data_IF_491091644141
#
_entry.id   IF_491091644141
#
_cell.length_a   1.000
_cell.length_b   1.000
_cell.length_c   1.000
_cell.angle_alpha   90.00
_cell.angle_beta   90.00
_cell.angle_gamma   90.00
#
_symmetry.space_group_name_H-M   'P 1'
#
loop_
_entity.id
_entity.type
_entity.pdbx_description
1 polymer ?
#
# COMPACT_ATOMS: atom_id res chain seq x y z
N UNK A 1 -16.95 -15.53 10.62
CA UNK A 1 -16.23 -17.07 10.18
C UNK A 1 -15.42 -17.37 11.63
N UNK A 2 -14.76 -16.83 12.30
CA UNK A 2 -13.67 -16.70 13.41
C UNK A 2 -12.99 -17.80 13.18
N UNK A 3 -12.25 -17.81 12.30
CA UNK A 3 -11.44 -19.49 12.04
C UNK A 3 -10.55 -19.32 13.09
N UNK A 4 -10.72 -21.28 13.66
CA UNK A 4 -10.19 -21.64 14.99
C UNK A 4 -9.30 -22.87 14.68
N UNK A 5 -9.57 -23.11 13.18
CA UNK A 5 -8.22 -24.30 12.94
C UNK A 5 -8.02 -23.69 11.52
N UNK A 6 -6.94 -24.63 10.54
CA UNK A 6 -6.43 -24.03 9.15
C UNK A 6 -7.61 -24.49 8.53
N UNK A 7 -8.39 -25.58 8.97
CA UNK A 7 -9.31 -26.37 7.70
C UNK A 7 -10.79 -24.92 7.01
N UNK A 8 -10.59 -24.31 8.27
CA UNK A 8 -11.64 -23.12 8.12
C UNK A 8 -11.17 -22.47 7.33
N UNK A 9 -9.95 -21.71 6.69
CA UNK A 9 -9.32 -21.02 6.31
C UNK A 9 -9.63 -21.40 4.59
N UNK A 10 -9.57 -22.95 4.41
CA UNK A 10 -9.13 -24.03 3.53
C UNK A 10 -10.63 -23.49 2.96
N UNK A 11 -11.65 -24.00 3.87
CA UNK A 11 -13.17 -23.93 3.32
C UNK A 11 -13.65 -22.66 2.73
N UNK A 12 -13.37 -21.61 3.87
CA UNK A 12 -13.43 -20.02 3.02
C UNK A 12 -13.15 -19.47 1.95
N UNK A 13 -11.60 -20.22 1.55
CA UNK A 13 -11.04 -19.28 0.28
C UNK A 13 -12.15 -19.88 -0.68
N UNK A 14 -12.41 -21.47 -0.50
CA UNK A 14 -13.16 -22.28 -1.55
C UNK A 14 -14.88 -21.64 -1.78
N UNK A 15 -15.31 -20.86 -0.30
CA UNK A 15 -16.67 -20.69 -0.15
C UNK A 15 -16.50 -19.30 -0.85
N UNK A 16 -15.40 -18.48 -0.89
CA UNK A 16 -16.30 -17.00 -0.80
C UNK A 16 -16.15 -17.03 -2.13
N UNK A 17 -17.46 -17.42 -3.07
CA UNK A 17 -17.19 -16.78 -4.57
C UNK A 17 -18.91 -16.73 -4.54
N UNK A 18 -19.06 -16.21 -5.67
CA UNK A 18 -20.49 -16.21 -6.35
C UNK A 18 -21.18 -17.88 -6.90
N UNK A 19 -21.76 -18.30 -6.14
CA UNK A 19 -22.65 -19.26 -6.33
C UNK A 19 -21.66 -20.03 -4.78
N UNK A 20 -20.85 -20.85 -4.42
CA UNK A 20 -20.80 -21.11 -3.18
C UNK A 20 -20.77 -20.37 -1.66
N UNK A 21 -21.14 -19.40 -2.17
CA UNK A 21 -21.53 -17.89 -0.76
C UNK A 21 -22.68 -18.89 -0.17
N UNK A 22 -24.11 -19.21 -0.60
CA UNK A 22 -25.08 -19.53 -0.20
C UNK A 22 -24.58 -20.92 1.11
N UNK A 23 -24.09 -20.99 1.24
CA UNK A 23 -23.08 -22.45 1.63
C UNK A 23 -22.78 -21.81 3.03
N UNK A 24 -22.40 -20.56 3.28
CA UNK A 24 -21.52 -20.04 4.01
C UNK A 24 -22.53 -19.87 5.26
N UNK A 25 -23.71 -19.54 5.41
CA UNK A 25 -24.30 -19.54 6.67
C UNK A 25 -24.62 -20.61 7.49
N UNK A 26 -24.97 -21.92 6.73
CA UNK A 26 -25.05 -23.05 7.00
C UNK A 26 -23.52 -23.33 7.95
N UNK A 27 -22.44 -23.31 6.67
CA UNK A 27 -21.22 -23.83 7.36
C UNK A 27 -20.88 -22.90 8.70
N UNK A 28 -21.12 -21.91 8.97
CA UNK A 28 -21.12 -21.25 10.09
C UNK A 28 -21.74 -21.41 11.31
N UNK A 29 -23.31 -21.49 10.75
CA UNK A 29 -24.31 -22.42 11.59
C UNK A 29 -23.63 -24.17 12.18
N UNK A 30 -23.32 -25.07 11.48
CA UNK A 30 -23.17 -25.51 11.84
C UNK A 30 -21.60 -26.13 12.72
N UNK A 31 -20.70 -25.05 12.46
CA UNK A 31 -19.52 -25.04 12.97
C UNK A 31 -19.57 -24.14 14.52
N UNK A 32 -20.39 -23.31 14.62
CA UNK A 32 -20.79 -22.63 16.31
C UNK A 32 -21.76 -23.44 16.57
N UNK A 33 -22.14 -24.56 15.91
CA UNK A 33 -23.12 -25.14 17.07
C UNK A 33 -24.65 -25.20 17.03
N UNK A 34 -25.03 -24.19 16.56
CA UNK A 34 -26.66 -23.28 15.97
C UNK A 34 -27.38 -24.52 15.19
N UNK A 35 -26.90 -25.22 14.61
CA UNK A 35 -27.30 -26.13 13.60
C UNK A 35 -26.82 -27.41 13.95
N UNK A 36 -27.48 -28.86 14.02
CA UNK A 36 -26.90 -30.15 14.34
C UNK A 36 -25.87 -30.41 12.93
N UNK A 37 -24.63 -30.99 13.00
CA UNK A 37 -23.88 -31.61 11.90
C UNK A 37 -24.58 -32.64 11.69
N UNK A 38 -25.03 -33.41 10.20
CA UNK A 38 -25.93 -34.26 10.19
C UNK A 38 -25.10 -35.20 8.93
N UNK A 39 -24.89 -36.41 8.77
CA UNK A 39 -24.49 -37.04 7.82
C UNK A 39 -24.91 -37.98 7.29
N UNK A 40 -25.76 -38.05 6.48
CA UNK A 40 -27.23 -38.59 5.74
C UNK A 40 -26.65 -39.98 5.46
N UNK A 41 -24.99 -40.57 4.98
CA UNK A 41 -25.08 -42.04 5.45
C UNK A 41 -23.38 -41.92 6.85
N UNK A 42 -23.23 -42.88 7.35
CA UNK A 42 -22.42 -42.65 8.42
C UNK A 42 -20.59 -42.08 8.14
N UNK A 43 -20.40 -43.07 6.69
CA UNK A 43 -19.24 -43.43 6.30
C UNK A 43 -18.69 -41.96 5.52
N UNK A 44 -19.70 -40.87 5.55
CA UNK A 44 -19.80 -39.51 4.70
C UNK A 44 -18.86 -39.12 6.40
N UNK A 45 -18.93 -38.93 6.85
CA UNK A 45 -18.30 -38.05 8.45
C UNK A 45 -16.58 -37.91 8.45
N UNK A 46 -16.19 -39.22 7.11
CA UNK A 46 -14.93 -39.25 7.49
C UNK A 46 -14.33 -38.19 6.37
N UNK A 47 -14.63 -38.26 5.60
CA UNK A 47 -14.59 -36.81 4.40
C UNK A 47 -15.27 -35.42 4.31
N UNK A 48 -16.38 -35.16 4.91
CA UNK A 48 -16.87 -33.82 5.34
C UNK A 48 -16.40 -33.67 7.15
N UNK A 49 -16.06 -34.05 7.50
CA UNK A 49 -15.80 -33.68 9.20
C UNK A 49 -15.14 -32.48 9.26
N UNK A 50 -14.46 -32.26 8.28
CA UNK A 50 -13.45 -30.79 8.16
C UNK A 50 -14.19 -29.90 7.52
N UNK A 51 -15.30 -29.73 7.08
CA UNK A 51 -15.99 -28.79 6.46
C UNK A 51 -17.76 -28.77 7.00
N UNK A 52 -17.50 -29.53 8.70
CA UNK A 52 -18.84 -29.58 9.28
C UNK A 52 -20.28 -29.98 8.19
N UNK A 53 -19.60 -31.25 7.31
CA UNK A 53 -20.72 -32.28 6.75
C UNK A 53 -21.44 -31.39 5.61
N UNK A 54 -20.65 -30.30 5.11
CA UNK A 54 -20.99 -29.35 3.81
C UNK A 54 -19.75 -29.69 2.80
N UNK A 55 -20.34 -30.16 1.25
CA UNK A 55 -19.71 -30.57 0.46
C UNK A 55 -19.22 -29.12 -0.56
N UNK A 56 -17.54 -28.91 -0.67
CA UNK A 56 -16.86 -27.88 -0.76
C UNK A 56 -15.86 -28.23 -1.51
N UNK A 57 -15.30 -29.66 -1.48
CA UNK A 57 -14.11 -29.62 -2.43
C UNK A 57 -14.48 -30.83 -3.41
N UNK A 58 -13.74 -30.88 -4.53
CA UNK A 58 -13.67 -31.60 -5.53
C UNK A 58 -13.43 -32.81 -5.58
N UNK A 59 -12.29 -33.22 -4.28
CA UNK A 59 -11.62 -34.47 -3.78
C UNK A 59 -12.93 -34.71 -2.92
N UNK A 60 -13.84 -34.29 -2.04
CA UNK A 60 -14.85 -34.69 -1.38
C UNK A 60 -15.40 -35.88 -2.06
N UNK A 61 -16.14 -35.57 -3.20
CA UNK A 61 -17.03 -35.95 -4.38
C UNK A 61 -16.51 -36.85 -4.45
N UNK A 62 -14.85 -36.88 -5.33
CA UNK A 62 -14.19 -38.20 -5.64
C UNK A 62 -13.67 -39.37 -4.68
N UNK A 63 -14.19 -38.75 -3.64
CA UNK A 63 -13.68 -39.95 -2.39
C UNK A 63 -15.50 -40.49 -1.70
N UNK A 64 -15.89 -39.69 -1.81
CA UNK A 64 -17.21 -40.21 -1.90
C UNK A 64 -17.78 -41.06 -2.58
N UNK A 65 -17.84 -41.09 -3.97
CA UNK A 65 -18.40 -41.89 -5.32
C UNK A 65 -17.75 -42.87 -5.25
N UNK A 66 -16.79 -42.94 -4.77
CA UNK A 66 -15.56 -44.41 -3.95
C UNK A 66 -15.97 -45.51 -3.26
N UNK A 67 -16.26 -44.22 -1.99
CA UNK A 67 -17.02 -45.13 -0.76
C UNK A 67 -18.44 -45.64 -1.36
N UNK A 68 -19.17 -44.97 -1.65
CA UNK A 68 -20.80 -45.21 -1.99
C UNK A 68 -20.72 -46.09 -2.82
N UNK A 69 -20.33 -45.78 -4.02
CA UNK A 69 -20.72 -46.34 -5.19
C UNK A 69 -19.15 -47.07 -5.24
N UNK A 70 -18.47 -47.38 -5.02
CA UNK A 70 -17.21 -48.02 -5.74
C UNK A 70 -16.41 -47.81 -6.89
N UNK A 71 -16.63 -46.96 -7.14
CA UNK A 71 -16.60 -45.90 -8.33
C UNK A 71 -14.49 -46.53 -7.87
N UNK A 72 -13.85 -46.60 -9.55
CA UNK A 72 -12.55 -46.82 -9.63
C UNK A 72 -12.04 -45.29 -9.49
N UNK A 73 -10.98 -45.17 -9.06
CA UNK A 73 -9.68 -43.37 -9.56
C UNK A 73 -10.53 -43.24 -10.77
N UNK A 74 -10.57 -43.74 -11.71
CA UNK A 74 -10.67 -43.17 -12.93
C UNK A 74 -11.84 -42.73 -13.08
N UNK A 75 -13.08 -43.28 -12.66
CA UNK A 75 -14.50 -43.19 -12.44
C UNK A 75 -14.47 -41.92 -12.24
N UNK A 76 -14.40 -41.81 -10.97
CA UNK A 76 -14.07 -40.96 -9.78
C UNK A 76 -13.39 -39.16 -10.58
N UNK A 77 -12.18 -39.00 -11.55
CA UNK A 77 -11.67 -38.06 -11.79
C UNK A 77 -12.76 -37.65 -13.19
N UNK A 78 -13.23 -39.27 -13.79
CA UNK A 78 -14.37 -38.57 -15.17
C UNK A 78 -15.37 -37.61 -14.27
N UNK A 79 -16.12 -37.97 -12.99
CA UNK A 79 -17.03 -37.22 -12.12
C UNK A 79 -16.84 -36.23 -12.23
N UNK A 80 -15.32 -35.77 -11.48
CA UNK A 80 -14.79 -34.41 -11.19
C UNK A 80 -14.54 -33.60 -12.68
N UNK A 81 -14.24 -34.28 -13.70
CA UNK A 81 -14.26 -33.89 -14.96
C UNK A 81 -15.52 -33.22 -15.56
N UNK A 82 -16.17 -34.24 -15.58
CA UNK A 82 -18.01 -34.10 -15.79
C UNK A 82 -18.51 -32.78 -15.35
N UNK A 83 -18.21 -32.70 -14.03
CA UNK A 83 -18.59 -31.77 -12.91
C UNK A 83 -18.08 -30.68 -13.86
N UNK A 84 -17.03 -30.34 -13.79
CA UNK A 84 -16.07 -28.87 -13.51
C UNK A 84 -16.78 -28.49 -15.18
N UNK A 85 -16.95 -29.48 -16.40
CA UNK A 85 -16.85 -29.06 -17.40
C UNK A 85 -18.64 -29.08 -17.87
N UNK A 86 -18.99 -29.33 -17.08
CA UNK A 86 -21.23 -29.37 -17.21
C UNK A 86 -21.41 -30.31 -18.14
N UNK A 87 -20.59 -31.34 -18.38
CA UNK A 87 -21.26 -32.51 -19.33
C UNK A 87 -21.91 -33.11 -18.70
N UNK A 88 -23.54 -32.42 -18.91
CA UNK A 88 -24.64 -33.41 -18.85
C UNK A 88 -24.86 -34.92 -19.60
N UNK A 89 -24.30 -35.01 -20.58
CA UNK A 89 -24.23 -36.83 -20.65
C UNK A 89 -23.36 -37.59 -19.99
N UNK A 90 -22.37 -37.22 -19.61
CA UNK A 90 -21.35 -37.67 -18.89
C UNK A 90 -22.14 -37.46 -17.00
N UNK A 91 -22.61 -36.96 -16.55
CA UNK A 91 -23.17 -36.69 -15.47
C UNK A 91 -24.29 -37.78 -15.14
N UNK A 92 -25.35 -37.85 -16.50
CA UNK A 92 -26.18 -38.46 -16.91
C UNK A 92 -26.13 -40.14 -16.55
N UNK A 93 -25.04 -40.51 -17.22
CA UNK A 93 -24.31 -41.79 -17.73
C UNK A 93 -23.89 -42.27 -15.61
N UNK A 94 -23.03 -41.42 -15.63
CA UNK A 94 -22.15 -41.80 -14.02
C UNK A 94 -23.85 -41.47 -12.45
N UNK A 95 -24.57 -41.04 -13.10
CA UNK A 95 -25.67 -40.99 -11.82
C UNK A 95 -26.34 -42.27 -12.04
N UNK A 96 -26.77 -42.95 -13.27
CA UNK A 96 -27.09 -44.46 -13.48
C UNK A 96 -26.13 -45.29 -12.72
N UNK A 97 -24.69 -45.13 -12.75
CA UNK A 97 -23.83 -46.50 -12.29
C UNK A 97 -23.82 -45.83 -10.47
N UNK A 98 -23.57 -44.82 -10.09
CA UNK A 98 -23.72 -44.24 -9.02
C UNK A 98 -25.08 -44.92 -7.82
N UNK A 99 -26.17 -44.36 -8.80
CA UNK A 99 -27.59 -45.26 -8.03
C UNK A 99 -26.96 -46.81 -8.23
N UNK A 100 -27.03 -47.85 -9.26
CA UNK A 100 -26.80 -49.14 -9.04
C UNK A 100 -25.78 -49.74 -8.10
N UNK A 101 -24.95 -49.17 -8.41
CA UNK A 101 -23.93 -49.67 -7.38
C UNK A 101 -23.61 -49.23 -5.68
N UNK A 102 -24.72 -47.60 -5.44
CA UNK A 102 -24.59 -47.20 -3.72
C UNK A 102 -26.04 -48.06 -3.57
N UNK A 103 -27.04 -48.86 -4.66
CA UNK A 103 -27.61 -49.79 -3.78
C UNK A 103 -27.31 -50.91 -3.71
N UNK A 104 -26.46 -51.20 -4.52
CA UNK A 104 -25.57 -52.74 -4.50
C UNK A 104 -24.76 -53.07 -2.78
N UNK A 105 -24.38 -51.31 -3.02
CA UNK A 105 -23.22 -51.47 -1.78
C UNK A 105 -24.37 -51.52 0.11
N UNK A 106 -25.90 -51.25 0.07
CA UNK A 106 -26.30 -51.04 0.87
C UNK A 106 -27.20 -50.16 1.63
N UNK A 107 -26.78 -49.08 0.71
CA UNK A 107 -27.28 -47.58 0.33
C UNK A 107 -28.81 -47.52 0.08
N UNK A 108 -29.63 -46.45 1.03
CA UNK A 108 -31.26 -46.46 0.61
C UNK A 108 -30.90 -45.36 -0.72
N UNK A 109 -31.79 -45.80 -2.00
CA UNK A 109 -31.93 -45.05 -3.19
C UNK A 109 -32.87 -43.68 -3.11
N UNK A 110 -33.03 -42.94 -1.61
CA UNK A 110 -33.71 -42.10 -1.76
C UNK A 110 -32.76 -41.17 -1.14
N UNK A 111 -31.57 -41.47 -0.23
CA UNK A 111 -30.74 -40.84 0.41
C UNK A 111 -29.08 -40.50 -0.68
N UNK A 112 -29.35 -41.46 -1.56
CA UNK A 112 -27.85 -41.73 -2.67
C UNK A 112 -28.54 -40.79 -4.02
N UNK A 113 -29.86 -40.46 -4.11
CA UNK A 113 -30.49 -39.46 -5.23
C UNK A 113 -30.56 -38.10 -4.65
N UNK A 114 -30.41 -37.60 -3.08
CA UNK A 114 -30.35 -36.60 -2.06
C UNK A 114 -28.96 -36.37 -2.48
N UNK A 115 -27.90 -37.40 -2.64
CA UNK A 115 -26.74 -36.71 -1.84
C UNK A 115 -25.93 -36.23 -3.79
N UNK A 116 -26.99 -36.96 -5.02
CA UNK A 116 -26.30 -36.27 -6.14
C UNK A 116 -26.75 -35.74 -6.49
N UNK A 117 -28.22 -34.81 -6.24
CA UNK A 117 -28.75 -33.73 -6.47
C UNK A 117 -27.91 -32.37 -6.04
N UNK A 118 -27.39 -33.12 -4.31
CA UNK A 118 -26.21 -31.95 -3.96
C UNK A 118 -25.41 -32.35 -4.65
N UNK A 119 -24.54 -33.02 -5.28
CA UNK A 119 -23.84 -32.84 -5.80
C UNK A 119 -23.96 -32.15 -7.38
N UNK A 120 -25.09 -32.20 -8.16
CA UNK A 120 -25.19 -31.39 -8.99
C UNK A 120 -25.39 -29.72 -9.09
N UNK A 121 -25.90 -29.35 -7.90
CA UNK A 121 -25.77 -28.20 -7.69
C UNK A 121 -24.53 -27.56 -7.33
N UNK A 122 -23.75 -28.39 -6.43
CA UNK A 122 -22.47 -28.13 -6.33
C UNK A 122 -21.43 -28.42 -8.03
N UNK A 123 -21.98 -29.11 -8.28
CA UNK A 123 -20.84 -29.08 -9.80
C UNK A 123 -20.67 -27.64 -10.28
N UNK A 124 -21.28 -26.69 -10.51
CA UNK A 124 -21.09 -25.27 -10.94
C UNK A 124 -19.80 -24.76 -10.48
N UNK A 125 -19.51 -25.05 -8.97
CA UNK A 125 -18.72 -24.27 -8.02
C UNK A 125 -17.93 -25.13 -7.81
N UNK A 126 -17.93 -26.55 -7.20
CA UNK A 126 -16.80 -27.22 -6.94
C UNK A 126 -15.16 -27.04 -6.53
N UNK A 127 -14.53 -26.26 -5.89
CA UNK A 127 -13.48 -25.78 -5.60
C UNK A 127 -12.55 -27.25 -5.25
N UNK A 128 -11.00 -27.04 -6.07
CA UNK A 128 -9.84 -27.88 -5.82
C UNK A 128 -9.11 -27.68 -4.61
N UNK A 129 -9.23 -28.38 -3.71
CA UNK A 129 -8.85 -28.50 -2.03
C UNK A 129 -7.14 -28.16 -1.89
N UNK A 130 -6.65 -29.05 -3.13
CA UNK A 130 -4.93 -28.19 -3.41
C UNK A 130 -4.81 -26.65 -2.99
N UNK A 131 -5.79 -26.40 -4.28
CA UNK A 131 -5.40 -24.99 -4.58
C UNK A 131 -5.76 -24.16 -3.74
N UNK A 132 -6.96 -23.78 -2.83
CA UNK A 132 -7.39 -23.48 -1.56
C UNK A 132 -6.27 -23.78 -0.49
N UNK A 133 -5.67 -25.21 -0.20
CA UNK A 133 -4.91 -25.36 0.88
C UNK A 133 -3.86 -24.18 0.80
N UNK A 134 -2.67 -24.29 -0.51
CA UNK A 134 -1.71 -23.28 -0.85
C UNK A 134 -1.99 -21.66 -1.05
N UNK A 135 -3.05 -21.19 -0.78
CA UNK A 135 -3.72 -19.76 -0.82
C UNK A 135 -3.78 -19.52 0.63
N UNK A 136 -4.65 -20.59 1.63
CA UNK A 136 -5.01 -20.37 2.21
C UNK A 136 -3.28 -19.95 3.43
N UNK A 137 -2.26 -21.39 2.50
CA UNK A 137 -0.99 -21.44 3.63
C UNK A 137 -0.48 -19.83 3.83
N UNK A 138 0.04 -19.46 2.28
CA UNK A 138 0.10 -18.13 1.96
C UNK A 138 -0.50 -17.04 3.21
N UNK A 139 -1.76 -17.11 3.03
CA UNK A 139 -2.73 -16.31 3.81
C UNK A 139 -2.54 -16.07 4.74
N UNK A 140 -2.39 -17.47 5.64
CA UNK A 140 -2.15 -17.65 7.46
C UNK A 140 -0.90 -17.23 7.58
N UNK A 141 -0.09 -17.42 6.54
CA UNK A 141 1.96 -16.91 7.10
C UNK A 141 1.81 -15.50 6.98
N UNK A 142 0.76 -14.37 5.97
CA UNK A 142 1.27 -13.36 5.90
C UNK A 142 0.47 -12.88 7.52
N UNK A 143 -0.89 -13.20 7.70
CA UNK A 143 -1.78 -12.99 8.97
C UNK A 143 -0.41 -13.16 10.30
N UNK A 144 0.24 -14.06 10.45
CA UNK A 144 1.16 -14.47 11.46
C UNK A 144 2.50 -13.30 11.32
N UNK A 145 2.67 -12.73 10.37
CA UNK A 145 3.84 -11.84 10.33
C UNK A 145 3.38 -10.50 10.40
N UNK A 146 1.92 -10.56 9.92
CA UNK A 146 1.20 -9.15 10.34
C UNK A 146 1.35 -8.81 12.23
N UNK A 147 0.58 -10.19 12.64
CA UNK A 147 0.42 -10.11 14.08
C UNK A 147 1.60 -10.34 15.16
N UNK A 148 2.46 -10.78 14.80
CA UNK A 148 3.76 -11.16 15.38
C UNK A 148 4.70 -9.90 14.97
N UNK A 149 5.24 -9.37 13.83
CA UNK A 149 6.07 -8.79 13.45
C UNK A 149 5.47 -7.71 12.78
N UNK A 150 4.63 -6.56 13.35
CA UNK A 150 3.99 -5.78 12.09
C UNK A 150 4.95 -4.86 11.33
N UNK A 151 5.69 -4.17 12.62
CA UNK A 151 6.96 -3.38 11.65
C UNK A 151 7.25 -3.67 10.76
N UNK A 152 8.02 -4.89 10.86
CA UNK A 152 8.43 -5.82 9.60
C UNK A 152 7.40 -5.92 8.39
N UNK A 153 6.38 -6.38 8.48
CA UNK A 153 5.32 -6.88 7.94
C UNK A 153 5.04 -5.38 6.96
N UNK A 154 5.19 -4.73 7.14
CA UNK A 154 4.14 -3.22 6.89
C UNK A 154 5.21 -2.60 6.26
N UNK A 155 6.80 -2.40 6.87
CA UNK A 155 7.94 -2.41 5.77
C UNK A 155 8.17 -2.95 4.41
N UNK A 156 7.87 -4.30 4.83
CA UNK A 156 7.74 -5.54 3.49
C UNK A 156 6.88 -4.91 2.77
N UNK A 157 5.90 -4.92 2.63
CA UNK A 157 4.69 -4.15 1.87
C UNK A 157 4.89 -2.50 1.46
N UNK A 158 5.54 -1.95 1.90
CA UNK A 158 5.63 -0.11 1.38
C UNK A 158 6.98 -0.77 0.52
N UNK A 159 7.98 -1.63 0.43
CA UNK A 159 8.70 -1.53 -0.38
C UNK A 159 8.30 -2.17 -1.67
N UNK A 160 7.20 -3.33 -1.53
CA UNK A 160 6.52 -3.73 -2.22
C UNK A 160 6.01 -2.97 -3.34
N UNK A 161 4.96 -1.87 -2.68
CA UNK A 161 4.43 -1.20 -3.29
C UNK A 161 5.51 0.57 -3.29
N UNK A 162 6.69 0.59 -3.48
CA UNK A 162 6.95 2.01 -3.54
C UNK A 162 6.97 2.87 -4.77
N UNK A 163 6.54 1.98 -5.88
CA UNK A 163 6.36 2.66 -7.11
C UNK A 163 4.34 3.37 -7.41
N UNK A 164 3.76 2.85 -6.30
CA UNK A 164 2.59 3.21 -6.25
C UNK A 164 2.17 4.44 -5.26
N UNK A 165 1.98 5.10 -5.22
CA UNK A 165 1.81 6.23 -4.29
C UNK A 165 0.85 6.13 -3.18
N UNK A 166 -0.45 5.83 -3.97
CA UNK A 166 -1.80 5.67 -3.71
C UNK A 166 -1.44 4.19 -2.57
N UNK A 167 -1.23 3.40 -2.62
CA UNK A 167 -0.96 2.29 -2.19
C UNK A 167 0.16 2.29 -1.03
N UNK A 168 1.17 3.35 -1.09
CA UNK A 168 1.91 4.08 -0.16
C UNK A 168 1.29 4.24 1.05
N UNK A 169 0.68 5.59 0.19
CA UNK A 169 -0.54 6.47 1.51
C UNK A 169 -1.44 5.32 2.07
N UNK A 170 -2.22 4.67 2.16
CA UNK A 170 -3.01 3.86 2.31
C UNK A 170 -2.22 2.84 3.49
N UNK A 171 -0.54 1.85 2.89
CA UNK A 171 -0.14 1.75 3.93
C UNK A 171 0.27 1.91 5.21
N UNK A 172 0.52 3.37 4.73
CA UNK A 172 0.83 4.56 6.04
C UNK A 172 0.02 4.51 7.03
N UNK A 173 -1.17 4.89 6.41
CA UNK A 173 -2.78 4.67 7.24
C UNK A 173 -3.26 3.63 7.96
N UNK A 174 -2.27 2.47 7.29
CA UNK A 174 -2.70 1.55 8.21
C UNK A 174 -1.93 1.27 8.90
N UNK A 175 -0.41 1.66 8.97
CA UNK A 175 0.65 1.85 10.00
C UNK A 175 0.32 2.93 11.09
N UNK A 176 -0.44 3.54 10.98
CA UNK A 176 -1.39 4.69 11.73
C UNK A 176 -1.70 4.20 12.84
N UNK A 177 -2.97 3.29 12.25
CA UNK A 177 -3.95 2.56 13.05
C UNK A 177 -3.79 1.29 13.42
N UNK A 178 -2.38 0.73 13.07
CA UNK A 178 -1.66 -0.26 13.98
C UNK A 178 -0.82 0.48 15.50
N UNK A 179 -0.40 1.93 15.46
CA UNK A 179 -0.10 2.60 16.41
C UNK A 179 1.81 2.39 15.51
N UNK A 180 2.14 2.49 14.48
CA UNK A 180 3.31 1.94 13.82
C UNK A 180 3.87 3.12 13.52
N UNK A 181 4.79 3.70 14.29
CA UNK A 181 4.93 5.01 13.71
C UNK A 181 6.14 4.90 12.40
N UNK A 182 5.61 5.69 11.58
CA UNK A 182 6.41 5.85 10.22
C UNK A 182 7.20 7.33 10.26
N UNK A 183 8.41 7.02 10.05
CA UNK A 183 9.72 8.29 10.01
C UNK A 183 9.87 8.82 8.78
N UNK A 184 9.90 9.96 8.83
CA UNK A 184 10.57 10.82 7.60
C UNK A 184 12.20 10.36 7.28
N UNK A 185 12.38 10.80 6.13
CA UNK A 185 13.75 10.22 5.66
C UNK A 185 14.87 11.09 6.67
N UNK A 186 15.79 10.22 6.87
CA UNK A 186 17.00 10.70 7.61
C UNK A 186 18.18 10.24 6.75
N UNK A 187 19.47 10.99 6.81
CA UNK A 187 20.57 10.90 6.10
C UNK A 187 21.09 9.59 6.94
N UNK A 188 20.94 9.71 8.12
CA UNK A 188 21.90 8.74 9.23
C UNK A 188 20.92 7.49 9.89
N UNK A 189 19.52 7.31 9.25
CA UNK A 189 18.71 6.21 9.23
C UNK A 189 18.50 5.44 8.28
N UNK A 190 17.89 6.12 7.38
CA UNK A 190 17.23 5.53 5.80
C UNK A 190 18.36 5.02 5.45
N UNK A 191 17.72 4.08 4.39
CA UNK A 191 17.90 3.34 3.47
C UNK A 191 17.98 3.33 1.94
N UNK A 192 17.93 2.62 0.97
CA UNK A 192 17.62 2.47 -0.07
C UNK A 192 15.93 2.15 0.46
N UNK A 193 15.31 0.97 0.84
CA UNK A 193 14.12 0.69 1.14
C UNK A 193 13.36 0.86 2.45
N UNK A 194 12.69 1.20 2.61
CA UNK A 194 11.61 1.16 4.08
C UNK A 194 12.55 -0.39 5.21
N UNK A 195 12.91 0.13 6.01
CA UNK A 195 13.51 -0.47 7.17
C UNK A 195 12.75 -0.30 8.96
N UNK A 196 13.25 -1.17 9.50
CA UNK A 196 12.65 -1.11 10.96
C UNK A 196 14.16 -0.78 11.78
N UNK A 197 14.16 0.18 12.69
CA UNK A 197 15.08 0.55 13.65
C UNK A 197 15.01 -0.55 14.95
N UNK A 198 15.66 -0.17 15.85
CA UNK A 198 15.90 -1.04 16.71
C UNK A 198 14.24 -0.67 17.74
N UNK A 199 13.92 0.13 17.52
CA UNK A 199 12.53 0.85 18.56
C UNK A 199 11.30 0.40 17.71
N UNK A 200 11.42 -0.17 16.71
CA UNK A 200 10.41 -0.79 16.19
C UNK A 200 10.02 -0.10 15.12
N UNK A 201 10.26 1.57 14.87
CA UNK A 201 9.37 2.26 13.84
C UNK A 201 9.87 2.11 12.40
N UNK A 202 9.23 2.56 11.50
CA UNK A 202 9.66 2.11 9.94
C UNK A 202 10.49 3.33 9.32
N UNK A 203 11.83 3.14 8.82
CA UNK A 203 12.77 4.53 8.51
C UNK A 203 12.06 4.66 7.10
N UNK A 204 11.64 5.68 6.73
CA UNK A 204 11.73 5.85 4.84
C UNK A 204 12.49 5.50 4.15
N UNK A 205 11.51 4.98 3.20
CA UNK A 205 13.22 4.75 2.10
C UNK A 205 13.48 5.96 1.08
N UNK A 206 14.84 6.10 1.27
CA UNK A 206 15.32 7.27 0.22
C UNK A 206 15.15 6.93 -1.30
N UNK A 207 15.03 5.25 -1.64
CA UNK A 207 14.99 5.19 -2.92
C UNK A 207 13.26 5.76 -3.17
N UNK A 208 12.82 6.07 -2.59
CA UNK A 208 11.02 6.88 -2.79
C UNK A 208 11.34 8.45 -3.00
N UNK A 209 12.49 8.88 -2.91
CA UNK A 209 13.05 10.48 -3.52
C UNK A 209 13.22 10.71 -4.84
N UNK A 210 12.57 11.16 -5.47
CA UNK A 210 12.97 11.37 -7.37
C UNK A 210 14.22 12.66 -7.23
N UNK A 211 14.65 11.90 -8.12
CA UNK A 211 15.75 12.25 -8.71
C UNK A 211 17.25 11.89 -8.39
N UNK A 212 17.53 10.89 -7.24
CA UNK A 212 18.36 10.52 -5.98
C UNK A 212 18.57 9.10 -6.85
N UNK A 213 19.32 8.66 -7.73
CA UNK A 213 19.78 7.47 -7.99
C UNK A 213 20.32 6.13 -6.85
N UNK A 214 19.90 5.01 -6.96
CA UNK A 214 20.16 3.52 -6.35
C UNK A 214 21.65 3.72 -5.71
N UNK A 215 22.44 3.67 -6.92
CA UNK A 215 23.36 4.13 -6.67
C UNK A 215 24.56 4.95 -5.78
N UNK A 216 23.80 6.24 -5.30
CA UNK A 216 23.94 7.00 -4.74
C UNK A 216 23.56 6.91 -3.38
N UNK A 217 22.03 6.47 -3.27
CA UNK A 217 21.66 6.03 -1.67
C UNK A 217 22.49 4.54 -1.36
N UNK A 218 22.89 4.22 -2.11
CA UNK A 218 23.88 3.35 -1.58
C UNK A 218 25.80 3.16 -1.10
N UNK A 219 25.80 4.43 -1.67
CA UNK A 219 27.30 4.75 -1.32
C UNK A 219 27.22 5.37 -0.23
N UNK A 220 25.80 6.78 -0.10
CA UNK A 220 25.23 6.69 1.19
C UNK A 220 25.36 5.92 2.58
N UNK A 221 24.77 4.79 1.88
CA UNK A 221 24.68 3.80 3.22
C UNK A 221 25.44 2.98 3.44
N UNK A 222 26.50 2.77 2.75
CA UNK A 222 27.97 2.06 2.53
C UNK A 222 28.99 3.11 3.36
N UNK A 223 28.83 4.26 2.82
CA UNK A 223 29.89 5.24 3.75
C UNK A 223 29.33 5.63 5.21
N UNK A 224 28.25 5.60 5.70
CA UNK A 224 27.49 5.14 6.96
C UNK A 224 27.85 4.11 7.63
N UNK A 225 27.20 3.45 6.83
CA UNK A 225 28.17 1.94 7.56
C UNK A 225 29.38 2.01 7.84
N UNK A 226 30.62 2.18 7.37
CA UNK A 226 31.93 1.94 7.45
C UNK A 226 32.37 2.96 8.35
N UNK A 227 31.76 4.13 8.46
CA UNK A 227 32.81 5.42 9.20
C UNK A 227 31.77 6.26 10.01
N UNK A 228 30.48 5.50 10.36
CA UNK A 228 29.06 6.31 11.58
C UNK A 228 28.50 7.17 10.78
N UNK A 229 27.77 7.29 11.35
CA UNK A 229 27.02 8.90 11.61
C UNK A 229 28.08 10.03 10.69
N UNK A 230 26.66 10.99 9.73
CA UNK A 230 27.13 12.37 9.61
C UNK A 230 26.75 12.72 9.93
N UNK A 231 27.85 13.75 10.55
CA UNK A 231 27.91 14.60 11.74
C UNK A 231 27.17 15.21 11.67
N UNK A 232 27.53 16.59 10.23
CA UNK A 232 26.28 17.31 9.95
C UNK A 232 27.12 17.62 8.26
N UNK A 233 26.34 18.57 7.41
CA UNK A 233 26.13 18.56 6.37
C UNK A 233 27.63 19.04 5.47
N UNK A 234 28.30 19.41 6.17
CA UNK A 234 30.20 19.30 5.49
C UNK A 234 30.89 18.56 5.74
N UNK A 235 30.39 17.17 7.10
CA UNK A 235 31.42 16.50 6.93
C UNK A 235 30.18 15.05 5.82
N UNK A 236 29.22 15.38 5.51
CA UNK A 236 28.29 14.63 4.53
C UNK A 236 29.36 14.99 3.28
N UNK A 237 29.29 15.92 2.65
CA UNK A 237 29.94 16.51 1.42
C UNK A 237 31.20 16.01 1.38
N UNK A 238 32.20 16.14 2.25
CA UNK A 238 33.52 15.46 2.29
C UNK A 238 33.57 13.91 2.10
N UNK A 239 32.38 13.34 3.25
CA UNK A 239 32.65 11.87 2.75
C UNK A 239 32.14 11.04 1.28
N UNK A 240 30.87 11.99 0.62
CA UNK A 240 30.85 11.73 -0.23
C UNK A 240 31.23 12.59 -1.65
N UNK A 241 32.06 12.64 -1.66
CA UNK A 241 32.48 13.53 -2.63
C UNK A 241 33.46 12.81 -3.50
N UNK A 242 33.12 12.98 -4.87
CA UNK A 242 33.73 12.09 -6.21
C UNK A 242 32.46 10.54 -5.75
N UNK A 243 31.49 10.61 -5.12
CA UNK A 243 30.79 9.45 -4.74
C UNK A 243 29.22 9.63 -5.94
N UNK A 244 29.51 10.53 -6.79
CA UNK A 244 28.28 10.57 -7.85
C UNK A 244 26.73 11.70 -7.44
N UNK A 245 27.57 12.25 -6.19
CA UNK A 245 26.83 13.33 -5.43
C UNK A 245 26.26 14.42 -6.70
N UNK A 246 25.26 14.85 -7.29
CA UNK A 246 25.14 16.35 -7.64
C UNK A 246 23.99 17.58 -7.41
N UNK A 247 24.18 18.40 -7.36
CA UNK A 247 23.02 19.55 -7.26
C UNK A 247 22.05 18.99 -7.07
N UNK A 248 21.29 18.44 -7.90
CA UNK A 248 20.58 18.16 -7.96
C UNK A 248 19.57 16.88 -7.10
N UNK A 249 20.71 16.45 -6.82
CA UNK A 249 20.63 14.53 -5.74
C UNK A 249 20.22 15.41 -4.09
N UNK A 250 21.46 16.61 -4.10
CA UNK A 250 21.29 17.05 -3.08
C UNK A 250 20.19 17.79 -2.31
N UNK A 251 19.72 18.27 -3.45
CA UNK A 251 18.21 19.50 -3.42
C UNK A 251 17.10 18.48 -3.07
N UNK A 252 17.09 17.31 -4.04
CA UNK A 252 16.02 16.58 -3.55
C UNK A 252 16.03 15.39 -2.69
N UNK A 253 17.14 15.57 -2.23
CA UNK A 253 17.23 14.98 -0.76
C UNK A 253 16.67 15.91 0.39
N UNK A 254 17.29 17.27 0.43
CA UNK A 254 17.05 17.99 0.94
C UNK A 254 15.42 18.51 1.04
N UNK A 255 14.86 18.90 0.24
CA UNK A 255 14.06 18.90 0.18
C UNK A 255 12.75 17.95 0.70
N UNK A 256 13.08 16.67 0.41
CA UNK A 256 12.61 15.96 0.81
C UNK A 256 12.76 15.26 2.63
N UNK A 257 13.63 16.55 3.13
CA UNK A 257 13.52 16.38 4.38
C UNK A 257 14.84 15.23 5.01
N UNK A 258 15.75 14.89 4.04
CA UNK A 258 16.76 14.24 4.89
C UNK A 258 17.59 14.31 5.42
N UNK A 259 18.27 15.65 5.28
CA UNK A 259 18.70 16.56 6.35
C UNK A 259 18.27 17.25 7.61
N UNK A 260 17.19 17.16 7.79
CA UNK A 260 16.71 17.78 8.67
C UNK A 260 17.22 17.51 10.21
N UNK A 261 17.45 16.43 10.12
CA UNK A 261 18.54 15.86 11.08
C UNK A 261 19.59 16.66 12.10
N UNK A 262 20.27 17.31 11.06
CA UNK A 262 21.38 18.55 11.08
C UNK A 262 21.05 19.73 11.87
N UNK A 263 21.47 20.36 12.93
CA UNK A 263 21.57 21.64 13.74
C UNK A 263 21.98 22.95 12.75
N UNK A 264 20.68 23.58 12.96
CA UNK A 264 20.91 24.43 12.26
C UNK A 264 20.33 24.87 11.03
N UNK A 265 20.13 23.73 10.41
CA UNK A 265 19.83 23.35 8.70
C UNK A 265 18.36 23.30 8.69
N UNK A 266 17.68 23.73 7.77
CA UNK A 266 16.48 23.72 6.85
C UNK A 266 16.36 23.78 5.46
N UNK A 267 15.28 23.22 5.04
CA UNK A 267 15.37 23.00 4.01
C UNK A 267 15.48 23.99 2.91
N UNK A 268 15.05 25.37 3.07
CA UNK A 268 15.13 26.60 2.17
C UNK A 268 16.74 26.82 1.71
N UNK A 269 17.50 26.43 2.45
CA UNK A 269 18.91 27.19 2.81
C UNK A 269 19.52 25.98 1.17
N UNK A 270 19.07 24.61 0.71
CA UNK A 270 19.52 24.42 -0.36
C UNK A 270 18.82 24.92 -1.55
N UNK A 271 17.80 25.32 -1.48
CA UNK A 271 17.26 26.25 -2.95
C UNK A 271 17.86 27.91 -2.85
N UNK A 272 18.21 28.06 -1.94
CA UNK A 272 18.80 29.43 -1.08
C UNK A 272 20.00 29.98 -2.65
N UNK A 273 19.29 31.25 -3.66
CA UNK A 273 20.25 31.78 -4.14
C UNK A 273 20.39 33.65 -3.39
N UNK A 274 21.47 33.88 -3.41
CA UNK A 274 21.42 35.36 -2.56
C UNK A 274 21.53 36.20 -3.86
N UNK A 275 21.13 37.86 -3.60
CA UNK A 275 20.50 38.51 -4.38
C UNK A 275 21.94 38.73 -5.03
N UNK A 276 21.54 39.54 -6.41
CA UNK A 276 22.51 39.17 -7.06
C UNK A 276 23.55 38.10 -7.85
N UNK A 277 23.37 37.03 -7.28
CA UNK A 277 24.18 35.91 -7.90
C UNK A 277 23.54 35.28 -8.29
N UNK A 278 24.23 34.05 -9.45
CA UNK A 278 23.41 32.99 -10.14
C UNK A 278 23.67 31.87 -9.75
N UNK A 279 24.01 31.51 -8.28
CA UNK A 279 25.05 30.24 -8.10
C UNK A 279 24.25 29.73 -6.46
N UNK A 280 23.89 28.53 -6.54
CA UNK A 280 22.90 28.22 -5.52
C UNK A 280 24.08 27.96 -4.41
N UNK A 281 23.50 27.67 -2.79
CA UNK A 281 24.23 27.42 -1.64
C UNK A 281 24.94 26.12 -2.24
N UNK A 282 24.26 25.03 -2.58
CA UNK A 282 24.58 23.68 -2.82
C UNK A 282 25.53 23.88 -4.26
N UNK A 283 25.81 24.71 -4.77
CA UNK A 283 26.89 24.57 -5.86
C UNK A 283 27.95 25.46 -5.32
N UNK A 284 27.71 26.46 -4.15
CA UNK A 284 29.00 27.03 -3.41
C UNK A 284 29.27 26.08 -2.84
N UNK A 285 28.80 25.34 -2.09
CA UNK A 285 28.86 23.87 -0.67
C UNK A 285 29.95 22.88 -1.27
N UNK A 286 29.53 23.07 -2.65
CA UNK A 286 30.35 21.79 -3.50
C UNK A 286 31.57 21.97 -4.00
N UNK A 287 31.64 23.45 -4.18
CA UNK A 287 32.97 23.97 -4.82
C UNK A 287 33.88 24.09 -3.89
N UNK A 288 33.30 24.53 -2.15
CA UNK A 288 33.98 24.97 -1.18
C UNK A 288 34.56 23.66 -1.11
N UNK A 289 34.46 22.55 -0.85
CA UNK A 289 34.68 21.14 -0.53
C UNK A 289 35.57 20.72 -1.42
N UNK A 290 35.09 21.00 -2.65
CA UNK A 290 36.14 20.19 -3.30
C UNK A 290 37.63 21.01 -3.52
N UNK A 291 38.08 22.20 -3.36
CA UNK A 291 38.83 23.19 -2.97
C UNK A 291 39.77 22.73 -1.96
N UNK A 292 38.71 22.18 -0.75
CA UNK A 292 39.60 22.08 0.52
C UNK A 292 40.04 20.63 0.55
N UNK A 293 39.86 19.61 -0.52
CA UNK A 293 39.72 18.58 -0.53
C UNK A 293 41.63 18.74 -1.44
N UNK A 294 41.38 19.35 -2.58
CA UNK A 294 42.79 19.42 -3.41
C UNK A 294 43.42 20.24 -2.85
N UNK A 295 43.53 21.31 -1.96
CA UNK A 295 44.17 21.73 -0.97
C UNK A 295 44.99 20.50 0.35
N UNK A 296 44.34 19.94 0.74
CA UNK A 296 44.59 19.18 1.62
C UNK A 296 45.66 18.24 1.22
N UNK A 297 44.81 17.42 -0.29
CA UNK A 297 45.74 16.34 -0.93
C UNK A 297 47.17 17.02 -1.50
N UNK A 298 47.03 18.45 -1.74
CA UNK A 298 48.55 19.05 -2.45
C UNK A 298 49.26 19.31 -1.12
N UNK A 299 49.07 19.80 0.27
CA UNK A 299 49.41 19.75 1.31
C UNK A 299 50.27 18.55 1.52
N UNK A 300 49.53 17.41 1.47
CA UNK A 300 50.17 16.09 1.45
C UNK A 300 51.51 15.66 1.04
N UNK A 301 51.50 15.97 -0.87
CA UNK A 301 52.59 16.09 -1.14
C UNK A 301 53.87 17.41 -1.08
N UNK A 302 53.65 17.89 -0.30
CA UNK A 302 54.74 18.81 -0.35
C UNK A 302 55.00 18.87 0.53
N UNK A 303 56.06 18.26 0.92
CA UNK A 303 57.15 17.80 2.38
C UNK A 303 57.79 18.98 3.04
N UNK A 304 57.98 20.16 2.12
CA UNK A 304 58.43 21.51 2.62
C UNK A 304 57.57 22.61 2.97
N UNK A 305 56.12 22.43 2.87
CA UNK A 305 55.40 23.57 3.20
C UNK A 305 55.54 23.72 4.71
N UNK A 306 56.18 25.33 4.82
CA UNK A 306 56.44 25.74 6.38
C UNK A 306 55.21 26.25 7.21
N UNK A 307 54.06 25.67 6.43
CA UNK A 307 52.43 25.52 6.69
C UNK A 307 51.92 24.57 7.40
N UNK A 308 52.28 24.27 8.14
CA UNK A 308 51.45 22.93 8.67
C UNK A 308 50.51 23.08 9.95
N UNK A 309 50.63 24.09 10.40
CA UNK A 309 49.89 25.33 11.52
C UNK A 309 48.35 25.39 11.21
N UNK A 310 48.06 25.64 9.53
CA UNK A 310 46.66 25.95 8.98
C UNK A 310 45.78 25.48 8.66
N UNK A 311 46.51 23.57 9.00
CA UNK A 311 45.42 22.78 8.11
C UNK A 311 44.45 21.75 9.13
N UNK A 312 45.00 22.03 10.28
CA UNK A 312 44.19 21.98 11.23
C UNK A 312 42.42 22.41 11.89
N UNK A 313 42.14 23.01 11.70
CA UNK A 313 40.61 24.07 11.12
C UNK A 313 39.97 23.08 10.73
N UNK A 314 38.93 22.77 11.62
CA UNK A 314 37.91 22.04 11.17
C UNK A 314 36.93 22.97 10.04
N UNK A 315 36.87 22.13 8.58
CA UNK A 315 36.34 22.89 8.12
C UNK A 315 34.80 23.13 7.89
N UNK A 316 34.11 23.90 7.90
CA UNK A 316 33.22 24.67 8.01
C UNK A 316 32.29 24.99 7.02
N UNK A 317 31.38 24.88 6.35
CA UNK A 317 30.17 25.51 5.44
C UNK A 317 29.38 26.59 6.17
N UNK A 318 29.65 27.85 5.46
CA UNK A 318 29.10 29.39 6.29
C UNK A 318 27.44 28.90 5.59
N UNK A 319 26.41 28.29 6.25
CA UNK A 319 24.57 28.40 6.14
C UNK A 319 24.65 30.10 5.72
N UNK A 320 23.73 29.41 4.52
CA UNK A 320 23.07 31.07 4.09
C UNK A 320 21.71 31.54 5.50
N UNK A 321 21.69 32.92 5.59
CA UNK A 321 20.64 33.49 6.19
C UNK A 321 19.16 33.86 5.17
N UNK A 322 18.58 32.90 5.47
CA UNK A 322 16.68 32.66 4.92
C UNK A 322 16.08 32.92 5.23
N UNK A 323 14.85 32.86 5.14
CA UNK A 323 13.33 32.87 5.68
C UNK A 323 13.34 31.10 5.70
N UNK A 324 12.83 30.19 6.43
CA UNK A 324 11.99 29.00 6.42
C UNK A 324 11.22 29.25 5.52
N UNK A 325 10.89 28.03 4.99
CA UNK A 325 9.63 27.22 4.48
C UNK A 325 8.48 27.46 5.07
N UNK A 326 7.60 27.69 4.89
CA UNK A 326 5.85 27.90 5.63
C UNK A 326 5.81 26.06 5.82
N UNK A 327 5.32 25.43 6.41
CA UNK A 327 4.85 24.42 6.54
C UNK A 327 4.24 24.10 5.05
N UNK A 328 3.15 24.48 4.99
CA UNK A 328 2.69 24.25 3.55
C UNK A 328 3.27 23.83 2.61
N UNK A 329 4.88 24.94 2.05
CA UNK A 329 5.61 24.83 1.53
C UNK A 329 6.46 23.58 1.25
N UNK A 330 7.01 23.10 2.43
CA UNK A 330 7.51 21.91 2.99
C UNK A 330 6.53 20.56 2.31
N UNK A 331 5.97 20.73 3.24
CA UNK A 331 4.59 19.60 2.52
C UNK A 331 4.18 19.45 0.88
N UNK A 332 3.80 20.87 0.03
CA UNK A 332 4.21 20.92 -1.22
C UNK A 332 5.49 20.41 -2.14
N UNK A 333 6.80 20.34 -1.14
CA UNK A 333 7.72 20.02 -2.13
C UNK A 333 8.11 18.50 -1.26
N UNK A 334 7.39 17.89 -0.56
CA UNK A 334 7.33 16.34 -0.08
C UNK A 334 6.71 15.95 -1.08
N UNK A 335 5.59 16.28 -1.49
CA UNK A 335 4.42 15.84 -2.63
C UNK A 335 5.25 15.74 -3.75
N UNK A 336 5.94 17.27 -4.38
CA UNK A 336 6.57 16.67 -5.20
C UNK A 336 7.90 15.74 -5.39
N UNK A 337 8.54 15.47 -4.54
CA UNK A 337 9.94 14.90 -4.63
C UNK A 337 9.32 13.54 -3.93
N UNK A 338 8.32 13.03 -3.29
CA UNK A 338 8.08 11.87 -3.23
C UNK A 338 7.04 11.32 -3.55
N UNK A 339 5.65 12.63 -3.70
CA UNK A 339 4.59 11.83 -4.81
C UNK A 339 3.85 12.36 -3.72
N UNK A 340 4.03 12.09 -2.46
CA UNK A 340 3.01 12.25 -1.32
C UNK A 340 3.18 13.19 -0.51
N UNK A 341 1.97 13.45 0.66
CA UNK A 341 2.36 14.22 1.83
C UNK A 341 3.08 13.29 2.98
N UNK A 342 4.75 13.50 3.79
CA UNK A 342 4.80 12.61 4.25
C UNK A 342 4.42 12.64 5.92
N UNK A 343 4.95 13.93 5.96
CA UNK A 343 4.90 14.76 7.63
C UNK A 343 3.80 14.82 8.06
N UNK A 344 2.46 15.21 7.02
CA UNK A 344 1.33 15.47 7.33
C UNK A 344 0.14 16.05 6.35
N UNK A 345 -0.74 15.88 6.32
CA UNK A 345 -1.70 16.40 5.13
C UNK A 345 -1.74 17.79 5.54
N UNK A 346 -1.55 18.98 4.48
CA UNK A 346 -2.33 20.12 4.68
C UNK A 346 -3.73 20.86 5.39
N UNK A 347 -4.70 19.37 5.28
CA UNK A 347 -5.92 19.68 5.68
C UNK A 347 -5.82 19.31 7.18
N UNK A 348 -4.60 18.52 7.95
CA UNK A 348 -4.95 18.06 9.31
C UNK A 348 -4.79 19.44 10.54
N UNK A 349 -4.22 20.57 9.84
CA UNK A 349 -4.47 22.00 10.81
C UNK A 349 -6.34 22.38 10.80
N UNK A 350 -6.74 22.10 9.82
CA UNK A 350 -8.00 21.93 9.86
C UNK A 350 -8.81 20.65 10.40
N UNK A 351 -8.78 20.31 10.78
CA UNK A 351 -9.18 18.26 11.34
C UNK A 351 -10.67 18.51 12.32
N UNK A 352 -10.10 19.51 13.33
CA UNK A 352 -11.51 19.54 13.79
C UNK A 352 -12.58 20.44 12.84
N UNK A 353 -12.34 21.54 12.60
CA UNK A 353 -12.98 22.42 11.27
C UNK A 353 -14.08 21.32 10.53
N UNK A 354 -13.00 20.41 10.16
CA UNK A 354 -13.72 19.39 8.69
C UNK A 354 -14.47 18.49 9.86
N UNK A 355 -14.38 18.40 10.93
CA UNK A 355 -15.21 16.67 11.33
C UNK A 355 -17.08 17.84 11.63
N UNK A 356 -16.99 18.93 12.20
CA UNK A 356 -17.80 19.71 12.20
C UNK A 356 -18.71 20.06 11.38
N UNK A 357 -18.09 20.39 10.29
CA UNK A 357 -18.92 21.40 9.25
C UNK A 357 -18.85 20.46 7.78
N UNK A 358 -18.10 19.43 7.63
CA UNK A 358 -18.10 18.78 6.21
C UNK A 358 -18.53 17.17 6.58
N UNK A 359 -19.76 17.37 5.77
CA UNK A 359 -20.70 16.02 5.80
C UNK A 359 -20.22 14.38 4.94
N UNK A 360 -18.85 14.86 3.94
CA UNK A 360 -19.18 14.05 3.44
C UNK A 360 -17.64 13.63 2.55
N UNK A 361 -17.37 12.62 3.15
CA UNK A 361 -15.41 12.74 2.30
C UNK A 361 -15.45 13.02 0.36
N UNK A 362 -14.63 13.26 0.27
CA UNK A 362 -14.50 13.44 -1.49
C UNK A 362 -14.26 11.86 -2.08
N UNK A 363 -13.83 10.63 -1.53
CA UNK A 363 -13.64 9.44 -2.16
C UNK A 363 -15.51 9.08 -2.39
N UNK A 364 -16.16 9.52 -1.62
CA UNK A 364 -18.08 9.03 -1.67
C UNK A 364 -18.53 10.09 -2.02
N UNK A 365 -17.98 11.19 -2.86
CA UNK A 365 -19.01 12.44 -3.98
C UNK A 365 -19.56 11.72 -4.50
N UNK A 366 -18.63 10.70 -5.76
CA UNK A 366 -19.83 10.39 -6.88
C UNK A 366 -20.71 9.79 -6.73
N UNK A 367 -20.35 8.48 -5.86
CA UNK A 367 -21.54 7.45 -5.37
C UNK A 367 -23.17 8.42 -4.69
N UNK A 368 -22.65 9.17 -4.05
CA UNK A 368 -23.22 10.00 -2.98
C UNK A 368 -24.15 10.49 -4.15
N UNK A 369 -23.97 11.47 -4.97
CA UNK A 369 -24.49 12.15 -6.18
C UNK A 369 -25.54 11.19 -6.51
N UNK A 370 -25.35 9.73 -7.42
CA UNK A 370 -26.00 9.01 -8.46
C UNK A 370 -27.34 8.89 -7.54
N UNK A 371 -27.09 8.72 -5.95
CA UNK A 371 -27.79 7.54 -5.35
C UNK A 371 -28.61 9.03 -4.24
N UNK A 372 -28.30 9.94 -4.42
CA UNK A 372 -28.93 11.01 -3.44
C UNK A 372 -30.35 11.95 -3.86
N UNK A 373 -30.67 12.38 -3.64
CA UNK A 373 -32.24 12.86 -4.05
C UNK A 373 -31.37 14.21 -4.27
N UNK A 374 -32.07 14.90 -5.47
CA UNK A 374 -31.84 16.26 -6.19
C UNK A 374 -31.56 17.58 -5.84
N UNK A 375 -32.12 17.68 -4.37
CA UNK A 375 -31.85 18.65 -3.57
C UNK A 375 -30.93 18.89 -2.52
N UNK A 376 -30.06 17.47 -2.62
CA UNK A 376 -29.46 17.11 -1.00
C UNK A 376 -27.88 17.86 -1.13
N UNK A 377 -27.53 18.73 -0.51
CA UNK A 377 -26.71 19.57 -0.05
C UNK A 377 -25.14 18.76 0.66
N UNK A 378 -24.28 18.54 -0.45
CA UNK A 378 -23.06 17.96 0.26
C UNK A 378 -22.01 18.86 1.01
N UNK A 379 -21.21 19.27 1.98
CA UNK A 379 -20.19 20.30 1.89
C UNK A 379 -18.77 19.09 2.36
N UNK A 380 -18.03 19.18 1.53
CA UNK A 380 -17.07 19.42 1.54
C UNK A 380 -15.63 19.91 1.91
N UNK A 381 -14.56 18.93 2.23
CA UNK A 381 -13.37 20.15 2.90
C UNK A 381 -12.61 19.39 1.30
N UNK A 382 -11.29 20.43 0.96
CA UNK A 382 -10.31 19.97 0.34
C UNK A 382 -9.32 21.41 0.02
N UNK A 383 -8.43 20.80 -0.66
CA UNK A 383 -7.05 21.46 -1.31
C UNK A 383 -7.11 21.26 -2.37
N UNK A 384 -7.33 22.58 -2.74
CA UNK A 384 -7.36 22.92 -4.57
C UNK A 384 -6.11 22.78 -4.76
N UNK A 385 -6.26 21.08 -5.87
CA UNK A 385 -4.55 20.96 -6.47
C UNK A 385 -5.13 21.31 -7.79
N UNK A 386 -5.76 21.94 -8.80
CA UNK A 386 -6.19 22.28 -10.04
C UNK A 386 -7.32 23.64 -9.98
N UNK A 387 -6.83 24.43 -10.73
CA UNK A 387 -7.62 25.55 -10.86
C UNK A 387 -7.95 26.03 -12.68
N UNK A 388 -8.68 25.79 -13.45
CA UNK A 388 -8.57 25.44 -14.81
C UNK A 388 -9.28 26.25 -15.21
N UNK A 389 -9.28 27.67 -16.41
CA UNK A 389 -10.10 28.81 -16.52
C UNK A 389 -9.96 28.53 -17.90
N UNK A 390 -11.91 28.56 -18.57
CA UNK A 390 -12.34 27.91 -20.03
C UNK A 390 -13.67 28.96 -20.24
N UNK A 391 -13.13 29.25 -22.21
CA UNK A 391 -14.16 30.01 -22.50
C UNK A 391 -14.80 29.05 -23.40
N UNK A 392 -16.71 29.01 -23.32
CA UNK A 392 -17.40 28.11 -23.88
C UNK A 392 -17.33 28.92 -25.61
N UNK A 393 -17.83 27.64 -26.39
CA UNK A 393 -18.30 28.07 -27.52
C UNK A 393 -19.04 29.28 -27.71
N UNK A 394 -20.23 29.81 -26.74
CA UNK A 394 -20.55 30.47 -26.45
C UNK A 394 -20.35 31.88 -25.25
N UNK A 395 -18.74 32.03 -25.58
CA UNK A 395 -18.08 33.01 -25.04
C UNK A 395 -18.20 33.07 -23.54
N UNK A 396 -18.63 32.66 -22.64
CA UNK A 396 -19.15 32.73 -21.49
C UNK A 396 -17.97 31.56 -20.83
N UNK A 397 -17.53 32.85 -19.71
CA UNK A 397 -16.00 31.93 -19.00
C UNK A 397 -16.74 30.64 -17.95
N UNK A 398 -15.88 29.56 -17.86
CA UNK A 398 -15.98 28.79 -16.69
C UNK A 398 -15.15 28.06 -16.20
N UNK A 399 -15.23 27.60 -15.01
CA UNK A 399 -13.90 26.88 -14.11
C UNK A 399 -13.88 25.60 -14.00
N UNK A 400 -12.78 24.65 -14.19
CA UNK A 400 -12.82 23.44 -13.71
C UNK A 400 -11.79 23.47 -12.73
N UNK A 401 -12.48 22.70 -11.23
CA UNK A 401 -11.25 22.80 -10.20
C UNK A 401 -11.09 21.33 -9.62
N UNK A 402 -10.10 21.17 -9.43
CA UNK A 402 -9.93 19.51 -8.63
C UNK A 402 -9.46 20.22 -6.92
N UNK A 403 -10.18 19.34 -6.07
CA UNK A 403 -9.95 19.34 -4.67
C UNK A 403 -9.75 18.13 -4.53
N UNK A 404 -8.94 18.08 -3.48
CA UNK A 404 -8.42 16.60 -2.76
C UNK A 404 -8.36 16.91 -1.18
N UNK A 405 -8.60 15.56 -0.39
CA UNK A 405 -8.50 15.25 0.54
C UNK A 405 -7.52 14.28 0.79
N UNK A 406 -7.80 13.52 2.09
CA UNK A 406 -6.78 12.39 2.77
C UNK A 406 -7.37 11.21 1.43
N UNK A 407 -8.86 11.23 2.05
CA UNK A 407 -9.52 9.97 1.07
C UNK A 407 -9.67 9.78 -0.52
N UNK A 408 -9.26 11.08 -1.48
CA UNK A 408 -9.02 11.47 -2.67
C UNK A 408 -9.49 12.30 -3.23
N UNK A 409 -9.66 12.59 -4.56
CA UNK A 409 -9.76 13.66 -5.43
C UNK A 409 -11.15 14.01 -5.73
N UNK A 410 -11.75 15.22 -5.69
CA UNK A 410 -12.66 15.57 -6.55
C UNK A 410 -12.76 16.48 -7.65
N UNK A 411 -13.50 16.43 -9.30
CA UNK A 411 -13.35 17.30 -10.10
C UNK A 411 -14.87 17.66 -10.44
N UNK A 412 -14.86 19.35 -10.49
CA UNK A 412 -16.08 19.83 -10.56
C UNK A 412 -16.24 20.89 -11.08
N UNK A 413 -16.94 21.14 -12.40
CA UNK A 413 -17.16 22.49 -12.84
C UNK A 413 -17.41 23.53 -12.39
N UNK A 414 -17.41 25.25 -12.58
CA UNK A 414 -18.54 26.21 -11.91
C UNK A 414 -18.61 27.24 -13.02
N UNK A 415 -19.97 27.17 -13.64
CA UNK A 415 -20.22 28.32 -14.66
C UNK A 415 -21.23 29.01 -14.09
N UNK A 416 -20.98 30.39 -14.53
CA UNK A 416 -21.77 31.31 -14.76
C UNK A 416 -21.78 32.24 -13.41
N UNK A 417 -22.93 32.39 -12.95
CA UNK A 417 -22.89 33.04 -11.78
C UNK A 417 -21.81 32.37 -10.54
N UNK A 418 -21.77 31.68 -10.68
CA UNK A 418 -20.65 30.23 -9.08
C UNK A 418 -19.92 30.40 -9.67
N UNK A 419 -19.13 30.45 -10.92
CA UNK A 419 -18.14 30.50 -11.26
C UNK A 419 -17.60 32.13 -10.56
N UNK A 420 -18.32 33.39 -11.24
CA UNK A 420 -17.96 34.67 -10.67
C UNK A 420 -17.67 34.74 -9.03
N UNK A 421 -18.42 34.47 -8.51
CA UNK A 421 -18.89 33.99 -7.10
C UNK A 421 -17.65 33.68 -6.61
N UNK A 422 -17.23 32.53 -7.20
CA UNK A 422 -16.09 31.38 -6.31
C UNK A 422 -14.64 31.23 -7.20
N UNK A 423 -14.80 31.98 -8.21
CA UNK A 423 -13.12 31.61 -9.06
C UNK A 423 -12.08 32.15 -7.75
N UNK A 424 -12.13 33.59 -6.99
CA UNK A 424 -11.12 33.86 -6.51
C UNK A 424 -10.70 33.05 -5.16
N UNK A 425 -12.26 32.08 -4.48
CA UNK A 425 -11.50 31.80 -4.04
C UNK A 425 -10.94 30.12 -3.82
N UNK A 426 -11.30 29.96 -5.16
CA UNK A 426 -11.03 28.46 -5.41
C UNK A 426 -9.39 28.57 -6.28
N UNK A 427 -8.62 28.47 -5.65
CA UNK A 427 -7.23 28.95 -6.39
C UNK A 427 -5.87 28.03 -5.95
N UNK A 428 -5.02 26.95 -7.01
CA UNK A 428 -4.02 26.26 -6.28
C UNK A 428 -3.41 26.47 -4.94
N UNK A 429 -3.64 25.52 -3.93
CA UNK A 429 -2.75 25.63 -2.62
C UNK A 429 -3.55 25.95 -2.05
N UNK A 430 -5.15 26.16 -2.06
CA UNK A 430 -6.17 26.79 -0.82
C UNK A 430 -6.95 25.65 -0.40
N UNK A 431 -6.79 26.11 0.99
CA UNK A 431 -7.84 24.69 1.63
C UNK A 431 -9.14 25.56 1.65
N UNK A 432 -10.46 24.71 0.89
CA UNK A 432 -11.57 25.04 1.01
C UNK A 432 -12.40 23.96 1.42
N UNK A 433 -13.77 25.02 2.12
CA UNK A 433 -14.73 24.00 2.20
C UNK A 433 -16.05 24.41 1.36
N UNK A 434 -16.13 23.69 1.01
CA UNK A 434 -17.36 23.94 -0.30
C UNK A 434 -18.34 23.37 -0.19
#
# INVERSE_FOLDING_TARGET
>A
LKPTVFEDLIAMNALYRPGPMDYIPTFIARKTGKEPISYPIPIMEKYLKDTYGVTVYQEQVMLLSRQLASFTRGESDTLRKAMGKKLIEKMNELKGKFMTQGEANGHDPAILENIWKDWEKFASYAFNKSHATCYSWVAYQTAYLKAHYPAEFMAAVLNSSIRDNKEVVFMIEECKRMKIDVLGPNINESEYKFTVNKKGQICFGMGAVKSVGEVVIQAITDERNANGDFKDFADFLIRMNGKGLNRKSIESLAGAGVFDCFEGIHRAMFYYIAEGEKTSFVEKAIKSVTNYLERKNNAQFDLFADSADDISETFTIQLPECERWSQLKELEMEKELVGFYMSSHPLDMYKNTIRYFANIKLENVKNAIEVSKPDTTFVMAGLVTSSERFTSKAGSEYGRYRIEDQSGSFEFPLFKENYLKMNHLLVNGTQVLV
#
